data_IF_037213793465
#
_entry.id   IF_037213793465
#
_cell.length_a   1.000
_cell.length_b   1.000
_cell.length_c   1.000
_cell.angle_alpha   90.00
_cell.angle_beta   90.00
_cell.angle_gamma   90.00
#
_symmetry.space_group_name_H-M   'P 1'
#
loop_
_entity.id
_entity.type
_entity.pdbx_description
1 polymer ?
#
# COMPACT_ATOMS: atom_id res chain seq x y z
N UNK A 1 -11.42 0.91 3.62
CA UNK A 1 -11.53 0.21 4.48
C UNK A 1 -13.08 0.50 4.93
N UNK A 2 -13.28 1.35 5.71
CA UNK A 2 -14.72 1.72 5.67
C UNK A 2 -15.67 1.41 4.93
N UNK A 3 -15.32 1.66 3.49
CA UNK A 3 -16.04 1.89 2.41
C UNK A 3 -16.91 0.61 2.29
N UNK A 4 -15.57 -0.37 2.01
CA UNK A 4 -15.57 -1.88 2.27
C UNK A 4 -16.57 -2.53 2.92
N UNK A 5 -16.26 -2.18 4.47
CA UNK A 5 -16.73 -2.24 5.23
C UNK A 5 -18.13 -2.56 5.28
N UNK A 6 -18.62 -1.15 4.83
CA UNK A 6 -20.57 -0.13 4.73
C UNK A 6 -20.98 -0.88 3.95
N UNK A 7 -20.45 -1.10 3.17
CA UNK A 7 -20.99 -1.80 1.66
C UNK A 7 -20.80 -3.19 1.43
N UNK A 8 -20.60 -3.69 2.81
CA UNK A 8 -20.45 -5.37 2.59
C UNK A 8 -20.08 -5.92 1.83
N UNK A 9 -18.33 -5.59 0.75
CA UNK A 9 -18.15 -6.20 -0.02
C UNK A 9 -16.65 -6.74 0.78
N UNK A 10 -16.39 -6.35 2.31
CA UNK A 10 -15.56 -6.71 3.03
C UNK A 10 -16.24 -7.33 4.08
N UNK A 11 -15.82 -8.24 4.58
CA UNK A 11 -16.53 -8.54 6.05
C UNK A 11 -15.24 -7.85 7.36
N UNK A 12 -13.97 -8.13 6.81
CA UNK A 12 -13.08 -7.74 7.85
C UNK A 12 -11.50 -7.22 6.75
N UNK A 13 -11.42 -5.75 7.47
CA UNK A 13 -10.02 -5.51 7.30
C UNK A 13 -8.86 -6.02 8.17
N UNK A 14 -7.51 -6.15 7.95
CA UNK A 14 -6.50 -6.58 8.54
C UNK A 14 -5.45 -5.58 8.16
N UNK A 15 -4.73 -4.27 8.84
CA UNK A 15 -3.73 -3.44 8.75
C UNK A 15 -2.30 -4.27 8.84
N UNK A 16 -1.50 -4.06 8.04
CA UNK A 16 -0.30 -4.80 8.27
C UNK A 16 0.53 -3.34 8.78
N UNK A 17 1.18 -2.80 9.93
CA UNK A 17 1.65 -1.65 10.49
C UNK A 17 3.62 -2.47 10.98
N UNK A 18 4.01 -0.90 10.47
CA UNK A 18 5.59 -1.96 10.97
C UNK A 18 5.97 -1.42 12.24
N UNK A 19 6.91 -2.89 12.67
CA UNK A 19 7.29 -2.40 13.81
C UNK A 19 8.21 -1.02 13.85
N UNK A 20 9.59 -0.76 12.94
CA UNK A 20 10.16 0.06 12.74
C UNK A 20 9.89 1.17 11.65
N UNK A 21 10.22 2.38 11.76
CA UNK A 21 10.38 3.60 10.49
C UNK A 21 11.22 2.86 9.54
N UNK A 22 10.97 2.18 8.70
CA UNK A 22 11.72 2.00 7.42
C UNK A 22 12.12 2.92 6.67
N UNK A 23 10.99 3.71 6.18
CA UNK A 23 10.70 5.05 5.10
C UNK A 23 9.90 5.78 6.40
N UNK A 24 10.03 7.17 6.03
CA UNK A 24 9.24 8.57 6.56
C UNK A 24 7.43 8.39 6.54
N UNK A 25 7.15 7.39 5.30
CA UNK A 25 5.50 7.75 5.62
C UNK A 25 5.56 5.94 5.32
N UNK A 26 6.33 5.33 6.65
CA UNK A 26 5.53 4.13 7.11
C UNK A 26 4.99 3.96 8.17
N UNK A 27 3.72 3.53 8.26
CA UNK A 27 2.97 3.46 9.51
C UNK A 27 3.07 2.39 10.37
N UNK A 28 2.93 2.94 11.58
CA UNK A 28 2.83 2.04 12.73
C UNK A 28 2.04 1.46 13.71
N UNK A 29 1.99 0.92 14.80
CA UNK A 29 0.38 0.73 14.94
C UNK A 29 0.18 1.97 16.40
N UNK A 30 0.91 2.66 16.42
CA UNK A 30 0.91 3.89 17.41
C UNK A 30 0.04 5.37 16.34
N UNK A 31 0.20 5.19 15.03
CA UNK A 31 -0.13 6.29 14.50
C UNK A 31 -1.69 6.37 13.76
N UNK A 32 -2.26 4.67 14.27
CA UNK A 32 -3.31 4.97 14.38
C UNK A 32 -4.70 5.15 15.73
N UNK A 33 -3.47 5.06 16.44
CA UNK A 33 -3.82 5.86 17.55
C UNK A 33 -4.25 7.22 17.53
N UNK A 34 -3.33 7.96 17.25
CA UNK A 34 -2.90 9.40 17.24
C UNK A 34 -4.11 9.86 15.63
N UNK A 35 -4.20 9.08 14.72
CA UNK A 35 -5.33 9.32 13.95
C UNK A 35 -6.95 9.81 14.75
N UNK A 36 -7.10 8.31 15.29
CA UNK A 36 -7.97 8.66 16.40
C UNK A 36 -8.21 9.80 17.25
N UNK A 37 -7.12 9.89 17.93
CA UNK A 37 -6.85 11.21 19.01
C UNK A 37 -7.50 12.52 17.93
N UNK A 38 -6.85 12.37 16.86
CA UNK A 38 -6.25 13.83 15.93
C UNK A 38 -8.31 14.17 15.65
N UNK A 39 -8.40 12.51 14.88
CA UNK A 39 -10.19 13.26 14.33
C UNK A 39 -11.27 13.57 15.74
N UNK A 40 -10.89 13.22 17.18
CA UNK A 40 -11.68 13.73 18.57
C UNK A 40 -10.93 15.30 18.71
N UNK A 41 -9.35 15.45 18.96
CA UNK A 41 -8.89 16.48 19.48
C UNK A 41 -9.43 17.68 18.42
N UNK A 42 -9.18 17.54 17.38
CA UNK A 42 -8.89 18.89 16.05
C UNK A 42 -7.82 19.44 16.43
N UNK A 43 -6.43 18.63 16.60
CA UNK A 43 -5.09 19.40 16.67
C UNK A 43 -4.48 19.34 15.23
N UNK A 44 -5.09 18.37 14.57
CA UNK A 44 -4.56 18.30 13.01
C UNK A 44 -5.48 18.50 12.53
N UNK A 45 -6.67 18.02 12.44
CA UNK A 45 -7.98 18.38 11.56
C UNK A 45 -9.06 19.45 11.88
N UNK A 46 -8.12 20.78 11.98
CA UNK A 46 -8.49 21.95 12.09
C UNK A 46 -10.16 22.32 11.50
N UNK A 47 -11.60 22.54 11.79
CA UNK A 47 -12.74 23.07 11.01
C UNK A 47 -12.99 24.33 11.60
N UNK A 48 -12.15 25.20 11.86
CA UNK A 48 -12.34 26.81 12.14
C UNK A 48 -12.62 27.43 11.07
N UNK A 49 -12.12 27.15 9.68
CA UNK A 49 -12.01 28.16 8.78
C UNK A 49 -12.78 27.45 7.81
N UNK A 50 -13.42 26.45 8.03
CA UNK A 50 -14.31 25.68 6.88
C UNK A 50 -15.84 26.45 7.12
N UNK A 51 -16.79 26.49 5.65
CA UNK A 51 -17.77 26.24 5.54
C UNK A 51 -19.07 26.61 6.31
N UNK A 52 -18.82 25.08 6.51
CA UNK A 52 -19.65 25.10 8.06
C UNK A 52 -18.86 23.93 8.73
N UNK A 53 -18.49 24.12 9.96
CA UNK A 53 -17.65 24.40 10.41
C UNK A 53 -18.30 23.14 11.76
N UNK A 54 -19.56 23.14 12.11
CA UNK A 54 -20.48 22.63 13.01
C UNK A 54 -20.30 20.98 12.12
N UNK A 55 -20.87 21.00 10.47
CA UNK A 55 -21.13 19.56 10.46
C UNK A 55 -19.55 18.85 9.58
N UNK A 56 -18.89 19.62 9.36
CA UNK A 56 -17.34 19.15 9.79
C UNK A 56 -16.97 18.35 10.79
N UNK A 57 -17.60 18.96 12.45
CA UNK A 57 -16.82 18.74 13.33
C UNK A 57 -17.92 17.25 13.57
N UNK A 58 -19.07 17.24 13.39
CA UNK A 58 -19.96 16.07 13.49
C UNK A 58 -19.49 15.02 12.72
N UNK A 59 -19.08 15.35 11.67
CA UNK A 59 -18.74 14.42 10.06
C UNK A 59 -17.14 13.62 11.00
N UNK A 60 -16.39 14.12 11.61
CA UNK A 60 -15.09 13.97 11.67
C UNK A 60 -15.32 12.74 13.52
N UNK A 61 -16.35 13.09 14.28
CA UNK A 61 -16.54 12.67 15.33
C UNK A 61 -17.60 11.27 14.83
N UNK A 62 -18.16 11.22 13.92
CA UNK A 62 -18.45 9.87 13.08
C UNK A 62 -17.95 9.17 12.62
N UNK A 63 -16.70 9.53 11.84
CA UNK A 63 -15.58 9.03 11.39
C UNK A 63 -15.12 8.31 12.76
N UNK A 64 -14.65 9.31 13.74
CA UNK A 64 -13.89 8.45 14.62
C UNK A 64 -14.45 7.44 15.34
N UNK A 65 -15.94 7.56 15.21
CA UNK A 65 -16.76 6.64 16.55
C UNK A 65 -17.07 5.07 15.35
N UNK A 66 -17.38 5.36 14.03
CA UNK A 66 -17.43 4.40 13.47
C UNK A 66 -16.24 3.52 13.17
N UNK A 67 -15.17 4.32 13.08
CA UNK A 67 -14.03 3.43 13.02
C UNK A 67 -13.58 2.72 14.36
N UNK A 68 -13.94 3.29 15.22
CA UNK A 68 -13.91 2.14 16.97
C UNK A 68 -14.94 1.21 16.72
N UNK A 69 -15.99 1.62 16.38
CA UNK A 69 -17.23 0.26 16.73
C UNK A 69 -16.80 -0.56 16.00
N UNK A 70 -16.13 -0.75 14.60
CA UNK A 70 -16.00 -1.68 13.88
C UNK A 70 -14.20 -2.40 14.60
N UNK A 71 -13.48 -1.46 14.96
CA UNK A 71 -12.00 -2.23 15.98
C UNK A 71 -13.00 -2.59 16.91
N UNK A 72 -13.71 -2.74 17.73
CA UNK A 72 -14.25 -3.11 19.12
C UNK A 72 -15.35 -4.58 18.70
N UNK A 73 -15.90 -4.32 17.35
CA UNK A 73 -16.10 -5.35 16.58
C UNK A 73 -14.99 -6.61 15.92
N UNK A 74 -13.98 -6.13 15.93
CA UNK A 74 -12.90 -7.10 15.36
C UNK A 74 -12.81 -7.17 13.50
N UNK A 75 -14.14 -6.21 13.42
CA UNK A 75 -14.17 -6.05 11.43
C UNK A 75 -12.86 -5.07 11.25
N UNK A 76 -12.34 -4.37 12.13
CA UNK A 76 -10.99 -3.75 11.49
C UNK A 76 -9.85 -4.06 12.42
N UNK A 77 -8.83 -5.12 12.14
CA UNK A 77 -8.02 -5.22 13.40
C UNK A 77 -6.24 -4.20 12.58
N UNK A 78 -5.44 -4.14 13.32
CA UNK A 78 -3.89 -3.63 13.40
C UNK A 78 -3.16 -4.92 13.80
N UNK A 79 -1.78 -5.24 13.06
CA UNK A 79 -1.25 -6.45 13.16
C UNK A 79 -0.03 -5.76 12.85
N UNK A 80 1.41 -6.29 13.44
CA UNK A 80 2.53 -5.70 13.71
C UNK A 80 3.41 -6.85 13.06
N UNK A 81 4.15 -7.00 12.23
CA UNK A 81 5.20 -8.05 12.28
C UNK A 81 6.55 -7.01 11.64
N UNK A 82 7.81 -7.58 12.28
CA UNK A 82 8.96 -7.46 11.96
C UNK A 82 9.56 -7.87 10.12
N UNK A 83 8.63 -8.33 9.63
CA UNK A 83 8.97 -9.40 8.20
C UNK A 83 9.07 -8.17 7.45
N UNK A 84 8.00 -6.72 7.60
CA UNK A 84 7.85 -5.54 6.77
C UNK A 84 9.58 -4.79 6.62
N UNK A 85 10.09 -4.97 7.58
CA UNK A 85 11.31 -4.10 8.28
C UNK A 85 12.69 -4.79 7.85
N UNK A 86 12.52 -6.33 7.75
CA UNK A 86 13.60 -7.00 7.17
C UNK A 86 14.27 -6.43 6.12
N UNK A 87 15.94 -7.17 5.35
CA UNK A 87 16.07 -6.97 4.03
C UNK A 87 16.00 -7.45 3.19
N UNK A 88 15.04 -8.51 3.11
CA UNK A 88 14.54 -9.52 2.56
C UNK A 88 13.47 -8.74 2.06
N UNK A 89 12.85 -8.93 0.27
CA UNK A 89 12.18 -8.90 -0.12
C UNK A 89 10.99 -9.80 -0.65
N UNK A 90 9.79 -9.77 -0.77
CA UNK A 90 8.39 -10.05 -0.71
C UNK A 90 8.64 -11.15 -1.33
N UNK A 91 9.16 -11.68 -2.15
CA UNK A 91 9.51 -12.94 -2.57
C UNK A 91 9.52 -14.31 -1.34
N UNK A 92 10.04 -13.64 -0.71
CA UNK A 92 10.55 -14.45 0.84
C UNK A 92 8.98 -14.41 2.00
N UNK A 93 7.89 -14.15 1.49
CA UNK A 93 6.86 -14.40 1.34
C UNK A 93 6.17 -16.00 1.36
N UNK A 94 6.97 -17.23 1.83
CA UNK A 94 7.10 -18.29 1.26
C UNK A 94 7.03 -19.43 2.16
N UNK A 95 6.15 -20.26 2.27
CA UNK A 95 5.42 -21.51 2.96
C UNK A 95 7.25 -21.91 3.67
N UNK A 96 8.43 -21.88 2.87
CA UNK A 96 9.68 -22.30 3.73
C UNK A 96 10.44 -22.04 3.97
N UNK A 97 9.73 -20.55 3.93
CA UNK A 97 10.73 -19.24 4.75
C UNK A 97 10.59 -19.49 6.17
N UNK A 98 11.95 -19.54 6.54
CA UNK A 98 12.29 -19.69 7.97
C UNK A 98 12.78 -18.24 8.83
N UNK A 99 12.88 -17.45 8.13
CA UNK A 99 13.71 -16.02 8.42
C UNK A 99 12.26 -15.21 8.76
N UNK A 100 12.76 -14.56 10.16
CA UNK A 100 12.05 -13.04 10.28
C UNK A 100 10.38 -13.64 10.32
N UNK A 101 10.04 -15.16 10.20
CA UNK A 101 8.30 -14.90 10.29
C UNK A 101 7.64 -15.06 8.67
N UNK A 102 8.91 -15.21 7.88
CA UNK A 102 7.74 -15.03 6.64
C UNK A 102 6.74 -16.50 5.89
N UNK A 103 7.17 -17.18 6.38
CA UNK A 103 6.14 -18.94 6.21
C UNK A 103 4.71 -18.67 7.11
N UNK A 104 4.86 -18.14 8.24
CA UNK A 104 3.79 -17.83 8.96
C UNK A 104 2.95 -16.43 8.31
N UNK A 105 3.39 -15.74 7.81
CA UNK A 105 2.88 -14.56 7.23
C UNK A 105 2.55 -14.68 6.35
N UNK A 106 2.94 -15.97 5.38
CA UNK A 106 2.95 -15.97 4.26
C UNK A 106 1.27 -16.75 4.25
N UNK A 107 1.37 -17.79 5.10
CA UNK A 107 0.09 -18.53 5.78
C UNK A 107 -1.27 -17.81 6.13
N UNK A 108 -0.87 -16.57 6.90
CA UNK A 108 -1.87 -15.40 7.18
C UNK A 108 -2.19 -14.98 5.97
N UNK A 109 -1.68 -14.55 4.87
CA UNK A 109 -1.80 -13.81 4.03
C UNK A 109 -3.19 -14.55 2.65
N UNK A 110 -2.35 -15.72 2.92
CA UNK A 110 -3.30 -16.83 1.67
C UNK A 110 -4.61 -17.08 2.42
N UNK A 111 -4.67 -16.61 3.71
CA UNK A 111 -6.21 -16.80 4.02
C UNK A 111 -6.89 -15.36 3.52
N UNK A 112 -6.46 -14.44 3.30
CA UNK A 112 -7.52 -13.28 3.00
C UNK A 112 -7.62 -13.27 1.57
N UNK A 113 -8.92 -12.96 1.55
CA UNK A 113 -9.37 -12.74 -0.15
C UNK A 113 -8.67 -11.91 -1.29
N UNK A 114 -8.36 -10.91 -0.30
CA UNK A 114 -7.12 -9.77 -1.15
C UNK A 114 -6.62 -9.29 -0.47
N UNK A 115 -4.93 -9.08 -0.71
CA UNK A 115 -3.88 -8.52 -0.32
C UNK A 115 -3.86 -7.42 -0.91
N UNK A 116 -3.78 -5.98 0.11
CA UNK A 116 -3.54 -4.59 -0.91
C UNK A 116 -2.21 -4.04 -0.38
N UNK A 117 -1.39 -4.10 -1.35
CA UNK A 117 0.08 -3.69 -1.07
C UNK A 117 0.18 -2.21 -1.30
N UNK A 118 0.19 -0.94 -0.41
CA UNK A 118 0.59 -0.11 -1.05
C UNK A 118 1.51 1.35 -0.41
N UNK A 119 1.84 1.94 -1.90
CA UNK A 119 3.35 2.31 -1.49
C UNK A 119 4.44 2.26 -2.57
N UNK A 120 5.27 2.91 -2.85
CA UNK A 120 6.24 2.82 -2.85
C UNK A 120 7.43 1.55 -2.60
N UNK A 121 7.74 1.82 -1.52
CA UNK A 121 8.47 0.63 -0.80
C UNK A 121 8.04 -0.26 -0.76
N UNK A 122 6.88 -0.70 -0.56
CA UNK A 122 6.04 -2.28 -0.95
C UNK A 122 6.23 -2.66 -2.16
N UNK A 123 6.00 -1.80 -3.40
CA UNK A 123 6.30 -2.04 -4.60
C UNK A 123 7.75 -2.06 -5.00
N UNK A 124 8.48 -1.71 -4.36
CA UNK A 124 10.02 -2.26 -4.76
C UNK A 124 10.49 -3.33 -4.12
N UNK A 125 10.22 -3.56 -2.91
CA UNK A 125 9.92 -5.11 -2.41
C UNK A 125 9.15 -6.20 -3.20
N UNK A 126 8.28 -5.99 -3.66
CA UNK A 126 6.86 -7.16 -4.63
C UNK A 126 7.90 -6.93 -5.62
N UNK A 127 8.86 -6.67 -6.38
CA UNK A 127 9.60 -6.65 -7.42
C UNK A 127 11.14 -7.04 -7.15
N UNK A 128 11.51 -7.21 -6.13
CA UNK A 128 12.67 -7.36 -5.49
C UNK A 128 13.62 -6.37 -5.97
N UNK A 129 13.23 -5.01 -6.46
CA UNK A 129 13.89 -3.92 -6.65
C UNK A 129 15.13 -4.14 -7.28
N UNK A 130 14.82 -4.61 -8.56
CA UNK A 130 15.63 -4.68 -9.75
C UNK A 130 15.78 -4.04 -10.82
N UNK A 131 16.64 -3.94 -11.02
CA UNK A 131 16.43 -3.26 -13.10
C UNK A 131 15.37 -3.93 -14.14
N UNK A 132 14.45 -3.70 -13.73
CA UNK A 132 13.55 -4.53 -15.08
C UNK A 132 13.30 -3.70 -16.09
N UNK A 133 13.35 -4.44 -17.34
CA UNK A 133 12.98 -3.67 -18.51
C UNK A 133 11.36 -3.20 -18.13
N UNK A 134 10.90 -1.76 -18.83
CA UNK A 134 9.87 -1.05 -18.23
C UNK A 134 8.52 -2.62 -18.71
N UNK A 135 8.89 -3.02 -20.20
CA UNK A 135 8.02 -3.60 -20.57
C UNK A 135 7.39 -5.19 -19.96
N UNK A 136 8.74 -5.41 -18.55
CA UNK A 136 8.68 -6.80 -18.12
C UNK A 136 7.10 -7.07 -17.66
N UNK A 137 6.73 -8.15 -18.07
CA UNK A 137 4.64 -8.51 -16.88
C UNK A 137 5.30 -8.76 -15.86
N UNK A 138 4.40 -8.20 -14.90
CA UNK A 138 3.89 -8.02 -13.68
C UNK A 138 4.30 -9.35 -12.67
N UNK A 139 3.62 -10.35 -13.73
CA UNK A 139 3.97 -12.11 -12.60
C UNK A 139 5.71 -12.03 -13.20
N UNK A 140 6.01 -12.03 -13.92
CA UNK A 140 7.37 -12.44 -13.96
C UNK A 140 8.37 -11.22 -12.85
N UNK A 141 7.95 -10.37 -12.52
CA UNK A 141 8.86 -8.80 -11.89
C UNK A 141 8.31 -9.01 -10.31
N UNK A 142 7.19 -9.73 -10.29
CA UNK A 142 6.91 -10.22 -8.85
C UNK A 142 7.20 -11.57 -8.48
N UNK A 143 7.82 -12.51 -9.26
CA UNK A 143 8.57 -13.98 -9.21
C UNK A 143 7.97 -14.92 -8.65
N UNK A 144 8.21 -15.65 -7.39
CA UNK A 144 7.15 -16.49 -6.63
C UNK A 144 6.17 -16.37 -6.34
N UNK A 145 5.77 -14.65 -6.21
CA UNK A 145 4.88 -13.98 -5.36
C UNK A 145 3.38 -14.58 -6.63
N UNK A 146 3.40 -14.72 -8.05
CA UNK A 146 2.60 -15.10 -8.82
C UNK A 146 2.44 -16.01 -8.52
N UNK A 147 2.69 -17.35 -8.05
CA UNK A 147 2.08 -18.44 -7.91
C UNK A 147 2.12 -19.20 -6.45
N UNK A 148 1.78 -17.82 -5.56
CA UNK A 148 2.17 -18.34 -4.30
C UNK A 148 0.78 -18.80 -3.76
N UNK A 149 0.09 -18.61 -3.99
CA UNK A 149 -1.75 -18.36 -3.57
C UNK A 149 -1.91 -17.06 -2.63
N UNK A 150 -1.24 -15.99 -2.86
CA UNK A 150 -1.63 -14.88 -2.17
C UNK A 150 -2.25 -13.96 -3.55
N UNK A 151 -3.34 -13.60 -3.64
CA UNK A 151 -3.85 -12.89 -4.02
C UNK A 151 -3.62 -11.30 -3.64
N UNK A 152 -2.95 -10.59 -4.72
CA UNK A 152 -2.34 -9.32 -4.67
C UNK A 152 -2.98 -8.16 -5.60
N UNK A 153 -2.76 -6.54 -5.08
CA UNK A 153 -2.98 -5.83 -5.57
C UNK A 153 -2.11 -4.54 -5.36
N UNK A 154 -1.38 -4.22 -5.90
CA UNK A 154 -0.80 -3.04 -5.40
C UNK A 154 -1.17 -1.67 -6.05
N UNK A 155 -1.03 -1.05 -5.13
CA UNK A 155 -0.99 0.25 -5.38
C UNK A 155 -0.21 1.37 -4.97
N UNK A 156 0.42 1.66 -6.05
CA UNK A 156 1.80 2.48 -6.14
C UNK A 156 1.71 4.09 -7.12
N UNK A 157 2.02 4.88 -5.73
CA UNK A 157 2.95 6.49 -6.73
C UNK A 157 4.53 6.36 -7.32
N UNK A 158 4.44 6.27 -8.61
CA UNK A 158 5.87 6.04 -8.82
C UNK A 158 6.90 7.32 -7.87
N UNK A 159 7.55 6.62 -7.47
CA UNK A 159 8.43 7.67 -6.36
C UNK A 159 10.05 7.19 -6.79
N UNK A 160 10.33 6.49 -7.35
CA UNK A 160 11.75 5.29 -8.07
C UNK A 160 11.34 4.91 -9.78
N UNK A 161 12.44 4.64 -10.13
CA UNK A 161 12.93 4.31 -10.90
C UNK A 161 12.43 2.86 -11.34
N UNK A 162 11.97 1.82 -10.79
CA UNK A 162 11.24 0.43 -10.85
C UNK A 162 10.39 1.13 -11.03
N UNK A 163 9.31 0.30 -12.14
CA UNK A 163 8.31 0.32 -13.14
C UNK A 163 8.47 -0.55 -13.90
N UNK A 164 7.55 -1.62 -13.96
CA UNK A 164 6.95 -2.82 -15.04
C UNK A 164 5.95 -2.97 -15.21
N UNK A 165 5.49 -3.41 -15.97
CA UNK A 165 4.08 -4.03 -17.26
C UNK A 165 3.79 -2.80 -17.70
N UNK A 166 4.50 -2.03 -17.95
CA UNK A 166 4.16 -1.14 -19.26
C UNK A 166 3.90 -1.28 -20.50
N UNK A 167 3.03 -1.44 -21.87
CA UNK A 167 2.84 -1.19 -22.41
C UNK A 167 4.42 -0.83 -23.42
N UNK A 168 4.48 -1.62 -24.64
CA UNK A 168 5.15 -1.12 -25.39
C UNK A 168 5.11 0.38 -25.82
N UNK A 169 6.17 1.57 -25.75
CA UNK A 169 5.97 2.53 -26.75
C UNK A 169 5.50 3.65 -24.97
N UNK A 170 5.02 3.45 -23.99
CA UNK A 170 4.50 4.23 -22.86
C UNK A 170 5.36 4.99 -22.63
N UNK A 171 6.62 3.79 -21.50
CA UNK A 171 8.13 4.56 -21.80
C UNK A 171 8.51 5.51 -21.69
N UNK A 172 8.68 5.94 -23.54
CA UNK A 172 8.96 7.12 -24.43
C UNK A 172 8.10 8.08 -24.34
N UNK A 173 6.52 7.36 -24.53
CA UNK A 173 5.42 8.61 -24.48
C UNK A 173 5.25 9.43 -23.23
N UNK A 174 5.97 8.76 -22.07
CA UNK A 174 5.96 9.50 -20.93
C UNK A 174 7.40 9.97 -20.19
N UNK A 175 8.29 9.63 -21.21
CA UNK A 175 9.42 10.58 -20.88
C UNK A 175 9.02 11.60 -21.95
N UNK A 176 8.68 11.88 -22.63
CA UNK A 176 8.30 12.73 -24.05
C UNK A 176 7.65 13.85 -23.58
N UNK A 177 6.65 13.14 -22.95
CA UNK A 177 5.30 13.94 -22.03
C UNK A 177 6.24 15.16 -20.59
N UNK A 178 7.06 14.06 -20.21
CA UNK A 178 7.47 14.98 -18.95
C UNK A 178 8.75 16.27 -19.36
N UNK A 179 9.59 15.82 -20.40
CA UNK A 179 10.39 17.19 -21.05
C UNK A 179 9.52 18.12 -21.57
N UNK A 180 8.55 17.93 -22.24
CA UNK A 180 7.52 18.92 -22.81
C UNK A 180 7.39 19.60 -21.66
N UNK A 181 7.13 19.51 -20.44
CA UNK A 181 6.45 19.86 -19.40
C UNK A 181 8.33 20.78 -18.78
N UNK A 182 9.42 20.77 -19.37
CA UNK A 182 10.33 21.38 -18.95
C UNK A 182 11.53 21.00 -18.00
N UNK A 183 11.11 19.60 -18.01
CA UNK A 183 12.09 18.98 -17.39
C UNK A 183 13.28 18.39 -18.69
N UNK A 184 14.58 18.60 -17.77
CA UNK A 184 15.92 18.03 -18.17
C UNK A 184 16.15 16.61 -18.95
N UNK A 185 15.49 15.81 -18.20
CA UNK A 185 15.81 13.80 -17.76
C UNK A 185 14.62 13.72 -18.04
N UNK A 186 13.75 12.88 -19.46
CA UNK A 186 12.48 12.14 -19.81
C UNK A 186 12.70 11.39 -18.18
N UNK A 187 13.00 10.75 -18.42
CA UNK A 187 13.24 9.23 -17.29
C UNK A 187 12.54 9.17 -16.05
N UNK A 188 13.29 10.64 -15.86
CA UNK A 188 12.67 10.35 -14.30
C UNK A 188 11.24 11.16 -14.10
N UNK A 189 10.54 11.11 -15.19
CA UNK A 189 9.32 10.77 -14.61
C UNK A 189 8.86 9.70 -13.71
N UNK A 190 8.98 8.66 -13.86
CA UNK A 190 9.16 7.10 -13.26
C UNK A 190 9.38 7.93 -11.46
N UNK A 191 9.71 8.53 -11.30
CA UNK A 191 10.39 9.01 -9.72
C UNK A 191 9.43 10.85 -9.25
N UNK A 192 9.19 10.58 -10.42
CA UNK A 192 8.25 12.09 -10.04
C UNK A 192 7.06 12.31 -9.37
N UNK A 193 6.93 11.38 -8.54
CA UNK A 193 5.46 11.34 -7.70
C UNK A 193 4.05 11.76 -8.18
N UNK A 194 4.13 11.92 -10.28
CA UNK A 194 2.80 12.16 -10.77
C UNK A 194 2.31 11.12 -11.60
N UNK A 195 2.66 10.20 -11.51
CA UNK A 195 2.20 9.16 -12.00
C UNK A 195 2.16 7.54 -10.87
N UNK A 196 0.97 6.98 -11.21
CA UNK A 196 0.63 5.61 -10.71
C UNK A 196 0.42 4.97 -10.92
N UNK A 197 1.18 3.49 -10.38
CA UNK A 197 0.53 2.30 -11.85
C UNK A 197 -0.34 1.26 -10.36
N UNK A 198 -1.07 0.58 -10.66
CA UNK A 198 -2.30 -0.38 -10.26
C UNK A 198 -1.80 -1.94 -11.08
N UNK A 199 -1.48 -2.54 -10.49
CA UNK A 199 -0.90 -4.10 -10.63
C UNK A 199 -1.64 -5.35 -9.81
N UNK A 200 -1.68 -5.94 -10.75
CA UNK A 200 -2.91 -7.45 -9.85
C UNK A 200 -2.40 -9.00 -10.26
N UNK A 201 -2.23 -9.48 -9.01
CA UNK A 201 -1.96 -11.10 -9.31
C UNK A 201 -2.83 -11.98 -8.87
N UNK A 202 -3.06 -12.99 -9.61
CA UNK A 202 -4.25 -13.79 -8.71
C UNK A 202 -3.20 -14.65 -7.75
N UNK A 203 -1.72 -14.62 -7.49
CA UNK A 203 -1.28 -15.62 -7.13
C UNK A 203 -1.27 -17.55 -7.30
N UNK A 204 -1.50 -17.38 -8.41
CA UNK A 204 -2.05 -18.84 -9.19
C UNK A 204 -1.43 -18.91 -10.38
N UNK A 205 -0.54 -18.42 -11.13
CA UNK A 205 -0.18 -17.82 -12.03
C UNK A 205 1.30 -19.30 -12.54
#
# INVERSE_FOLDING_TARGET
ALFLLDTGVADKCIFHAKDIPYMVSDVMLKDFDLLLQDLKSRDFFSVKDLENPQLADESLNALASTIESYVSQGKIQFVEDSFWTTDLDYWHLDPSETKYHGSVLHKDLVNSDLVIFKGDLNYRKLTGDRHWPRTTPWNKAIGPLASNKIKSLSLRTAKADVIVDLPEGVDEQLCKLWEEQGNDVGSFWSSSGKWAVICYSTGNN
#
